data_IF_582427313285
#
_entry.id   IF_582427313285
#
_cell.length_a   1.000
_cell.length_b   1.000
_cell.length_c   1.000
_cell.angle_alpha   90.00
_cell.angle_beta   90.00
_cell.angle_gamma   90.00
#
_symmetry.space_group_name_H-M   'P 1'
#
loop_
_entity.id
_entity.type
_entity.pdbx_description
1 polymer ?
#
# COMPACT_ATOMS: atom_id res chain seq x y z
N UNK A 1 -1.97 -4.03 19.41
CA UNK A 1 -2.10 -3.22 18.73
C UNK A 1 -1.63 -2.10 19.27
N UNK A 2 -0.21 -1.39 18.61
CA UNK A 2 0.88 -0.42 18.78
C UNK A 2 0.08 0.71 18.96
N UNK A 3 0.41 1.87 20.07
CA UNK A 3 -0.19 3.11 20.04
C UNK A 3 -0.14 3.98 18.65
N UNK A 4 1.40 3.78 18.00
CA UNK A 4 1.43 4.39 16.58
C UNK A 4 0.26 3.67 15.50
N UNK A 5 0.30 2.58 15.93
CA UNK A 5 -0.89 2.18 14.49
C UNK A 5 -1.94 2.99 15.02
N UNK A 6 -2.77 2.92 16.17
CA UNK A 6 -3.77 3.41 16.64
C UNK A 6 -3.86 4.88 15.94
N UNK A 7 -2.63 5.63 16.59
CA UNK A 7 -2.60 7.27 16.11
C UNK A 7 -2.61 7.16 14.51
N UNK A 8 -2.10 6.74 13.68
CA UNK A 8 -1.92 6.90 12.15
C UNK A 8 -3.41 6.17 11.67
N UNK A 9 -4.33 5.09 12.27
CA UNK A 9 -5.17 4.93 11.70
C UNK A 9 -6.33 6.06 11.83
N UNK A 10 -6.57 6.93 13.45
CA UNK A 10 -7.68 7.97 13.77
C UNK A 10 -7.00 9.07 12.69
N UNK A 11 -5.68 9.18 12.48
CA UNK A 11 -5.20 10.88 12.01
C UNK A 11 -5.78 10.04 10.20
N UNK A 12 -5.62 9.49 9.86
CA UNK A 12 -6.15 8.37 8.21
C UNK A 12 -7.87 9.20 8.41
N UNK A 13 -8.32 7.70 9.55
CA UNK A 13 -10.02 8.77 9.06
C UNK A 13 -10.63 9.57 9.42
N UNK A 14 -10.08 10.58 10.20
CA UNK A 14 -9.82 11.56 10.65
C UNK A 14 -9.73 12.61 9.65
N UNK A 15 -9.16 12.66 8.44
CA UNK A 15 -9.09 13.10 7.27
C UNK A 15 -9.73 12.56 6.63
N UNK A 16 -10.65 11.89 6.15
CA UNK A 16 -11.69 11.45 5.51
C UNK A 16 -10.74 10.64 4.54
N UNK A 17 -9.78 9.76 4.45
CA UNK A 17 -9.16 8.87 3.75
C UNK A 17 -9.11 7.46 3.20
N UNK A 18 -10.30 7.70 4.42
CA UNK A 18 -10.46 5.54 4.83
C UNK A 18 -9.96 5.10 5.96
N UNK A 19 -9.86 3.73 5.74
CA UNK A 19 -9.30 2.63 6.98
C UNK A 19 -8.08 2.14 6.35
N UNK A 20 -7.46 2.71 7.01
CA UNK A 20 -6.00 1.72 7.08
C UNK A 20 -5.52 0.65 7.68
N UNK A 21 -5.12 -0.32 7.18
CA UNK A 21 -4.81 -1.56 7.69
C UNK A 21 -3.09 -1.61 7.44
N UNK A 22 -2.48 -1.57 7.85
CA UNK A 22 -0.91 -2.08 8.38
C UNK A 22 -0.30 -3.01 8.70
N UNK A 23 0.31 -4.04 7.70
CA UNK A 23 0.61 -5.54 8.09
C UNK A 23 2.25 -5.16 8.88
N UNK A 24 2.33 -4.62 10.07
CA UNK A 24 3.68 -3.92 10.61
C UNK A 24 4.85 -5.26 10.72
N UNK A 25 4.78 -6.40 10.60
CA UNK A 25 5.27 -7.61 11.25
C UNK A 25 5.75 -7.69 10.05
N UNK A 26 5.72 -7.82 8.75
CA UNK A 26 6.17 -7.75 7.48
C UNK A 26 7.42 -6.62 7.65
N UNK A 27 7.45 -6.05 8.45
CA UNK A 27 9.06 -4.71 8.11
C UNK A 27 10.06 -5.98 8.81
N UNK A 28 10.19 -6.94 9.20
CA UNK A 28 11.27 -7.51 9.69
C UNK A 28 11.55 -8.32 8.00
N UNK A 29 11.00 -8.04 7.59
CA UNK A 29 11.11 -9.34 6.43
C UNK A 29 11.81 -7.97 5.24
N UNK A 30 11.91 -6.52 5.65
CA UNK A 30 12.00 -5.58 4.63
C UNK A 30 11.20 -4.64 4.05
N UNK A 31 10.04 -4.81 3.99
CA UNK A 31 8.39 -4.51 3.54
C UNK A 31 7.46 -4.11 4.13
N UNK A 32 6.63 -3.32 3.98
CA UNK A 32 5.29 -3.21 4.76
C UNK A 32 4.30 -3.19 3.76
N UNK A 33 3.35 -4.24 3.71
CA UNK A 33 2.15 -4.48 2.89
C UNK A 33 0.70 -3.49 4.38
N UNK A 34 0.45 -2.40 3.03
CA UNK A 34 -0.71 -1.52 3.25
C UNK A 34 -1.95 -2.06 2.47
N UNK A 35 -2.99 -2.27 3.36
CA UNK A 35 -5.23 -2.46 2.77
C UNK A 35 -5.29 -0.81 2.95
N UNK A 36 -6.21 -0.30 1.75
CA UNK A 36 -6.93 0.78 2.15
C UNK A 36 -8.29 0.30 2.06
N UNK A 37 -9.56 0.33 2.84
CA UNK A 37 -10.67 0.35 2.77
C UNK A 37 -11.57 1.75 2.51
N UNK A 38 -12.60 1.94 1.97
CA UNK A 38 -13.57 3.13 1.95
C UNK A 38 -12.38 4.12 0.85
N UNK A 39 -11.45 3.89 0.38
CA UNK A 39 -10.56 5.15 -0.18
C UNK A 39 -11.71 6.21 -1.31
N UNK A 40 -11.29 7.41 -0.78
CA UNK A 40 -11.96 8.27 -1.47
C UNK A 40 -12.06 8.49 -2.68
N UNK A 41 -11.16 8.15 -3.45
CA UNK A 41 -10.43 8.14 -5.08
C UNK A 41 -11.00 7.17 -5.47
N UNK A 42 -12.13 5.87 -5.10
CA UNK A 42 -12.71 4.87 -5.12
C UNK A 42 -13.61 5.22 -6.80
N UNK A 43 -14.54 6.10 -6.47
CA UNK A 43 -15.39 6.71 -6.67
C UNK A 43 -15.09 8.16 -7.99
N UNK A 44 -13.86 8.42 -7.73
CA UNK A 44 -13.49 9.91 -8.21
C UNK A 44 -12.42 9.04 -9.41
N UNK A 45 -12.97 9.62 -10.77
CA UNK A 45 -11.59 9.37 -11.86
C UNK A 45 -12.34 8.76 -12.88
N UNK A 46 -12.14 9.09 -14.41
CA UNK A 46 -12.72 8.28 -15.52
C UNK A 46 -11.94 6.58 -15.87
N UNK A 47 -13.31 5.90 -15.85
CA UNK A 47 -13.01 4.38 -16.33
C UNK A 47 -11.72 4.19 -17.13
N UNK A 48 -10.85 3.19 -16.43
CA UNK A 48 -9.87 3.17 -17.04
C UNK A 48 -8.23 4.05 -16.72
N UNK A 49 -8.64 4.59 -15.69
CA UNK A 49 -6.72 5.04 -14.96
C UNK A 49 -7.03 4.31 -13.60
N UNK A 50 -5.97 3.70 -13.75
CA UNK A 50 -5.70 2.85 -12.61
C UNK A 50 -4.09 3.07 -11.96
N UNK A 51 -4.61 3.48 -10.82
CA UNK A 51 -3.81 4.24 -9.72
C UNK A 51 -4.10 5.06 -8.87
N UNK A 52 -4.04 4.80 -7.90
CA UNK A 52 -4.22 5.63 -6.31
C UNK A 52 -2.96 6.45 -6.11
N UNK A 53 -2.67 7.52 -6.92
CA UNK A 53 -0.95 8.25 -7.39
C UNK A 53 -0.81 8.66 -6.20
N UNK A 54 -2.06 9.47 -5.42
CA UNK A 54 -2.09 10.29 -4.29
C UNK A 54 -2.05 8.98 -3.12
N UNK A 55 -2.05 8.42 -2.99
CA UNK A 55 -1.87 7.46 -2.00
C UNK A 55 -0.80 6.76 -1.83
N UNK A 56 -0.13 6.43 -3.45
CA UNK A 56 1.37 5.78 -3.26
C UNK A 56 2.07 7.04 -2.74
N UNK A 57 2.00 8.45 -3.25
CA UNK A 57 2.80 9.35 -2.84
C UNK A 57 2.88 9.58 -1.26
N UNK A 58 1.75 9.76 -0.96
CA UNK A 58 1.14 9.74 0.53
C UNK A 58 1.90 8.85 1.77
N UNK A 59 1.54 7.70 1.67
CA UNK A 59 2.63 6.43 2.09
C UNK A 59 3.85 6.68 1.83
N UNK A 60 4.53 6.69 0.29
CA UNK A 60 5.70 6.90 0.36
C UNK A 60 6.70 8.25 0.77
N UNK A 61 5.92 9.07 1.43
CA UNK A 61 6.60 9.86 1.82
C UNK A 61 6.31 10.14 3.38
N UNK A 62 5.14 9.48 3.78
CA UNK A 62 5.05 9.15 5.46
C UNK A 62 6.07 8.18 5.82
N UNK A 63 6.16 7.46 5.00
CA UNK A 63 7.06 5.72 5.46
C UNK A 63 8.56 6.33 5.52
N UNK A 64 9.19 7.05 4.25
CA UNK A 64 10.10 7.09 3.89
C UNK A 64 10.88 8.76 5.05
N UNK A 65 9.91 9.19 5.82
CA UNK A 65 10.19 10.00 6.95
C UNK A 65 11.28 9.51 7.96
N UNK A 66 10.37 7.93 8.14
CA UNK A 66 11.16 6.89 9.48
C UNK A 66 12.56 6.55 8.93
N UNK A 67 12.38 5.91 7.78
CA UNK A 67 13.81 5.71 7.21
C UNK A 67 14.72 6.36 6.89
N UNK A 68 16.15 6.06 7.40
CA UNK A 68 16.93 6.79 6.52
C UNK A 68 17.02 6.58 5.13
N UNK A 69 16.74 6.30 4.19
CA UNK A 69 16.25 5.74 2.83
C UNK A 69 14.93 5.68 1.71
N UNK A 70 15.54 5.70 0.56
CA UNK A 70 14.08 5.74 -0.03
C UNK A 70 13.17 4.17 -0.31
N UNK A 71 11.84 4.88 -0.01
CA UNK A 71 11.07 3.45 0.19
C UNK A 71 10.14 3.81 -1.20
N UNK A 72 10.04 3.02 -1.64
CA UNK A 72 8.87 3.71 -2.95
C UNK A 72 7.92 2.39 -2.45
N UNK A 73 6.19 3.45 -3.02
CA UNK A 73 5.16 2.71 -2.86
C UNK A 73 4.68 1.97 -3.89
N UNK A 74 4.32 0.48 -4.24
CA UNK A 74 3.77 0.04 -5.37
C UNK A 74 2.16 0.00 -4.96
N UNK A 75 1.33 0.15 -5.63
CA UNK A 75 0.01 -0.17 -5.48
C UNK A 75 0.28 -1.38 -6.22
N UNK A 76 -0.74 -2.80 -5.34
CA UNK A 76 -1.07 -4.01 -5.62
C UNK A 76 -2.29 -4.54 -6.27
N UNK A 77 -2.97 -3.75 -5.86
CA UNK A 77 -4.47 -4.31 -6.28
C UNK A 77 -5.31 -2.88 -5.90
N UNK A 78 -6.43 -2.44 -6.93
CA UNK A 78 -7.46 -1.51 -6.96
C UNK A 78 -9.04 -2.01 -6.76
N UNK A 79 -9.34 -1.95 -6.05
CA UNK A 79 -11.00 -2.19 -5.87
C UNK A 79 -12.36 -1.78 -6.89
N UNK A 80 -11.09 -0.51 -8.07
CA UNK A 80 -11.89 -0.51 -8.71
C UNK A 80 -12.30 -1.18 -10.04
N UNK A 81 -11.11 -1.88 -9.96
CA UNK A 81 -10.77 -2.40 -11.07
C UNK A 81 -11.15 -3.91 -10.65
N UNK A 82 -12.03 -4.43 -9.43
CA UNK A 82 -12.71 -5.37 -9.22
C UNK A 82 -11.55 -6.07 -8.19
N UNK A 83 -10.71 -5.23 -7.97
CA UNK A 83 -9.86 -6.56 -7.03
C UNK A 83 -10.39 -6.95 -5.55
N UNK A 84 -10.63 -8.08 -5.08
CA UNK A 84 -11.11 -8.45 -4.24
C UNK A 84 -10.37 -8.30 -3.00
N UNK A 85 -9.08 -8.19 -3.15
CA UNK A 85 -7.84 -7.94 -1.82
C UNK A 85 -8.17 -6.13 -1.45
N UNK A 86 -9.04 -5.49 -2.54
CA UNK A 86 -9.87 -4.12 -2.25
C UNK A 86 -8.10 -3.35 -2.87
N UNK A 87 -7.84 -1.79 -2.82
CA UNK A 87 -6.81 -1.18 -2.75
C UNK A 87 -5.89 -1.35 -1.86
N UNK A 88 -4.87 -2.12 -2.58
CA UNK A 88 -3.75 -2.69 -1.49
C UNK A 88 -2.04 -1.75 -1.75
N UNK A 89 -1.37 -2.15 -0.75
CA UNK A 89 0.03 -1.61 -1.67
C UNK A 89 0.79 -2.26 -0.76
N UNK A 90 2.16 -2.00 -1.15
CA UNK A 90 3.70 -2.41 -0.74
C UNK A 90 4.65 -1.40 -0.77
N UNK A 91 5.13 -0.94 0.30
CA UNK A 91 6.29 0.21 0.27
C UNK A 91 7.40 -1.20 0.42
N UNK A 92 8.36 -0.83 -0.16
CA UNK A 92 9.78 -1.72 -0.21
C UNK A 92 10.51 -0.33 -0.32
N UNK A 93 12.01 -1.34 -0.04
CA UNK A 93 13.34 -0.57 -0.98
C UNK A 93 13.40 -0.68 -2.35
N UNK A 94 13.87 0.43 -2.73
CA UNK A 94 14.03 0.24 -4.61
C UNK A 94 14.00 -0.92 -5.12
N UNK A 95 15.13 -1.87 -4.61
CA UNK A 95 15.26 -3.19 -5.76
C UNK A 95 14.38 -4.06 -5.56
N UNK A 96 13.53 -3.99 -3.69
CA UNK A 96 12.64 -5.57 -3.76
C UNK A 96 11.16 -4.60 -4.14
N UNK A 97 10.97 -3.10 -4.56
CA UNK A 97 9.77 -2.62 -5.16
C UNK A 97 9.81 -3.05 -6.33
N UNK A 98 11.09 -2.55 -6.85
CA UNK A 98 10.97 -3.14 -8.52
C UNK A 98 10.83 -4.34 -8.93
N UNK A 99 11.18 -5.71 -8.15
CA UNK A 99 10.56 -6.77 -7.73
C UNK A 99 8.84 -6.40 -7.67
N UNK A 100 8.42 -5.77 -6.52
CA UNK A 100 6.70 -5.88 -6.78
C UNK A 100 6.28 -5.43 -8.02
N UNK A 101 6.71 -4.48 -8.92
CA UNK A 101 6.45 -3.93 -10.04
C UNK A 101 6.19 -4.71 -10.95
N UNK A 102 7.21 -5.78 -11.11
CA UNK A 102 7.22 -7.06 -12.02
C UNK A 102 6.01 -8.11 -11.42
N UNK A 103 6.00 -8.17 -10.39
CA UNK A 103 4.84 -9.10 -10.05
C UNK A 103 3.34 -8.61 -10.56
N UNK A 104 3.55 -7.03 -10.07
CA UNK A 104 2.46 -6.96 -10.66
C UNK A 104 1.65 -6.62 -12.22
N UNK A 105 2.64 -6.47 -12.84
CA UNK A 105 2.99 -7.11 -14.45
C UNK A 105 2.08 -8.21 -14.85
N UNK A 106 2.68 -9.04 -13.75
CA UNK A 106 2.27 -10.62 -14.14
C UNK A 106 0.89 -10.98 -13.52
N UNK A 107 0.72 -10.27 -13.11
CA UNK A 107 -0.91 -9.60 -12.48
C UNK A 107 -1.07 -10.62 -11.01
N UNK A 108 -0.11 -11.17 -10.26
CA UNK A 108 0.33 -11.65 -8.80
C UNK A 108 -0.86 -10.92 -8.00
N UNK A 109 -1.20 -11.50 -7.35
CA UNK A 109 -2.36 -11.07 -5.91
C UNK A 109 -1.57 -10.31 -5.25
N UNK A 110 -2.17 -9.71 -4.17
CA UNK A 110 -1.63 -8.96 -3.44
C UNK A 110 -0.91 -9.59 -2.26
N UNK A 111 -2.23 -10.97 -1.73
CA UNK A 111 -1.66 -11.77 -1.11
C UNK A 111 -0.24 -12.74 -1.24
N UNK A 112 0.09 -12.87 -2.79
CA UNK A 112 0.57 -13.69 -3.45
C UNK A 112 2.15 -12.84 -3.41
N UNK A 113 2.18 -11.72 -3.72
CA UNK A 113 2.60 -11.05 -3.40
C UNK A 113 3.95 -10.94 -2.12
N UNK A 114 3.08 -10.79 -0.96
CA UNK A 114 2.83 -10.42 0.27
C UNK A 114 4.15 -11.77 0.87
N UNK A 115 3.17 -12.78 0.45
CA UNK A 115 3.49 -14.21 0.64
C UNK A 115 4.97 -14.37 0.08
N UNK A 116 5.45 -14.64 -1.35
CA UNK A 116 6.46 -14.52 -2.25
C UNK A 116 7.75 -14.16 -1.74
N UNK A 117 7.71 -12.09 -0.72
CA UNK A 117 8.23 -11.35 -0.20
C UNK A 117 8.55 -11.95 1.41
N UNK A 118 8.00 -12.55 2.05
CA UNK A 118 8.23 -12.63 3.20
C UNK A 118 8.82 -14.19 3.30
N UNK A 119 9.28 -14.89 2.29
CA UNK A 119 9.89 -16.59 2.34
C UNK A 119 11.34 -16.15 2.00
#
# INVERSE_FOLDING_TARGET
MSELDALIRDLWDGCGLGELEIEWARGASGFIPVRLKGSPMQDIGPSGHVGDDMFTGILEGFFSHFCDGELRCVQTGDARLGDREGTTFVLAPFDLAKRVEGMVAERTRHGEIVAALAA
#
